data_IF_349264221992
#
_entry.id   IF_349264221992
#
_cell.length_a   1.000
_cell.length_b   1.000
_cell.length_c   1.000
_cell.angle_alpha   90.00
_cell.angle_beta   90.00
_cell.angle_gamma   90.00
#
_symmetry.space_group_name_H-M   'P 1'
#
loop_
_entity.id
_entity.type
_entity.pdbx_description
1 polymer ?
#
# COMPACT_ATOMS: atom_id res chain seq x y z
N UNK A 1 26.13 40.56 44.83
CA UNK A 1 26.14 40.23 43.55
C UNK A 1 25.34 39.26 43.15
N UNK A 2 23.80 38.94 43.00
CA UNK A 2 23.01 37.42 42.98
C UNK A 2 23.50 37.20 41.68
N UNK A 3 24.22 36.13 41.28
CA UNK A 3 24.57 35.03 40.13
C UNK A 3 22.66 34.44 39.84
N UNK A 4 22.08 35.02 38.77
CA UNK A 4 20.83 34.71 38.13
C UNK A 4 21.06 33.49 37.25
N UNK A 5 21.16 32.27 37.79
CA UNK A 5 21.48 31.30 36.89
C UNK A 5 20.12 31.27 35.91
N UNK A 6 20.12 31.61 34.69
CA UNK A 6 18.91 31.05 33.56
C UNK A 6 19.26 29.46 33.21
N UNK A 7 17.88 28.70 33.83
CA UNK A 7 18.41 27.31 33.14
C UNK A 7 17.50 27.53 31.87
N UNK A 8 17.94 27.24 31.06
CA UNK A 8 17.37 26.91 29.50
C UNK A 8 17.03 25.19 29.75
N UNK A 9 15.45 24.86 29.55
CA UNK A 9 14.84 24.30 29.52
C UNK A 9 14.69 24.09 28.00
N UNK A 10 15.80 22.70 27.41
CA UNK A 10 15.73 22.72 25.75
C UNK A 10 14.01 20.87 26.24
N UNK A 11 13.19 21.60 25.65
CA UNK A 11 11.67 21.05 25.29
C UNK A 11 12.39 20.35 23.78
N UNK A 12 12.93 19.19 24.03
CA UNK A 12 12.69 17.91 22.81
C UNK A 12 11.22 17.99 22.60
N UNK A 13 10.86 18.66 20.97
CA UNK A 13 9.76 17.75 20.59
C UNK A 13 10.00 17.27 20.06
N UNK A 14 9.66 15.87 20.44
CA UNK A 14 10.06 14.05 19.63
C UNK A 14 8.87 14.04 18.94
N UNK A 15 9.08 14.53 17.59
CA UNK A 15 8.41 13.84 16.02
C UNK A 15 8.42 12.31 16.34
N UNK A 16 7.15 11.35 17.66
CA UNK A 16 6.92 10.18 17.12
C UNK A 16 6.31 10.18 15.63
N UNK A 17 7.34 9.27 15.04
CA UNK A 17 6.31 8.90 13.51
C UNK A 17 6.38 7.54 14.15
N UNK A 18 5.12 7.26 14.49
CA UNK A 18 4.65 5.71 14.65
C UNK A 18 4.69 4.85 13.38
N UNK A 19 5.53 4.12 13.68
CA UNK A 19 6.05 3.00 12.15
C UNK A 19 5.25 2.28 12.73
N UNK A 20 4.52 1.56 12.21
CA UNK A 20 3.97 0.19 12.72
C UNK A 20 4.64 -0.89 12.29
N UNK A 21 4.73 -2.03 12.19
CA UNK A 21 5.05 -3.19 12.05
C UNK A 21 4.08 -3.98 11.05
N UNK A 22 4.71 -4.11 10.07
CA UNK A 22 3.64 -4.87 8.72
C UNK A 22 3.58 -6.33 9.19
N UNK A 23 1.81 -6.54 8.99
CA UNK A 23 2.20 -8.18 9.31
C UNK A 23 2.63 -8.93 8.48
N UNK A 24 3.64 -9.79 8.46
CA UNK A 24 4.11 -10.95 8.15
C UNK A 24 2.96 -12.05 7.26
N UNK A 25 1.82 -11.90 6.45
CA UNK A 25 1.62 -12.76 5.93
C UNK A 25 2.13 -13.37 4.47
N UNK A 26 1.61 -14.76 4.34
CA UNK A 26 2.10 -15.66 3.33
C UNK A 26 1.23 -15.79 2.03
N UNK A 27 1.68 -15.31 0.96
CA UNK A 27 1.23 -14.71 -0.43
C UNK A 27 2.23 -15.85 -1.16
N UNK A 28 1.19 -16.61 -1.89
CA UNK A 28 1.80 -17.37 -3.28
C UNK A 28 0.29 -17.51 -3.90
N UNK A 29 0.00 -16.63 -4.76
CA UNK A 29 -0.96 -16.37 -5.76
C UNK A 29 -0.45 -17.12 -7.46
N UNK A 30 -1.22 -17.55 -8.10
CA UNK A 30 -0.83 -17.94 -9.74
C UNK A 30 -2.28 -17.92 -10.47
N UNK A 31 -2.43 -16.43 -11.19
CA UNK A 31 -3.29 -16.19 -12.26
C UNK A 31 -2.88 -16.54 -13.48
N UNK A 32 -3.93 -17.18 -14.35
CA UNK A 32 -4.06 -17.14 -15.88
C UNK A 32 -4.77 -16.02 -15.88
N UNK A 33 -4.10 -14.88 -16.68
CA UNK A 33 -4.44 -13.45 -16.64
C UNK A 33 -5.43 -13.30 -18.29
N UNK A 34 -5.74 -14.10 -18.96
CA UNK A 34 -6.10 -14.60 -20.20
C UNK A 34 -7.64 -15.14 -19.71
N UNK A 35 -7.77 -15.29 -18.45
CA UNK A 35 -9.61 -15.74 -18.28
C UNK A 35 -10.55 -14.93 -18.05
N UNK A 36 -11.59 -14.86 -18.60
CA UNK A 36 -12.26 -13.54 -18.48
C UNK A 36 -12.76 -12.98 -17.46
N UNK A 37 -12.69 -13.85 -16.06
CA UNK A 37 -12.43 -12.70 -14.72
C UNK A 37 -11.21 -11.81 -14.53
N UNK A 38 -10.42 -11.71 -15.25
CA UNK A 38 -9.55 -10.68 -15.43
C UNK A 38 -9.29 -9.86 -16.31
N UNK A 39 -10.94 -9.87 -17.27
CA UNK A 39 -11.26 -8.88 -18.32
C UNK A 39 -10.59 -7.05 -17.66
N UNK A 40 -10.56 -6.64 -16.29
CA UNK A 40 -10.65 -5.47 -16.06
C UNK A 40 -9.20 -5.44 -16.00
N UNK A 41 -8.02 -6.11 -15.79
CA UNK A 41 -6.65 -6.04 -16.26
C UNK A 41 -6.28 -6.33 -17.61
N UNK A 42 -6.88 -6.45 -18.43
CA UNK A 42 -6.58 -6.78 -19.83
C UNK A 42 -5.82 -5.55 -20.60
N UNK A 43 -5.93 -4.64 -20.23
CA UNK A 43 -5.31 -3.17 -20.33
C UNK A 43 -4.46 -2.58 -19.72
N UNK A 44 -3.39 -1.75 -19.70
CA UNK A 44 -3.04 -0.97 -19.04
C UNK A 44 -3.88 0.35 -18.11
N UNK A 45 -3.49 0.00 -16.92
CA UNK A 45 -4.53 1.04 -15.82
C UNK A 45 -5.64 0.43 -15.17
N UNK A 46 -5.95 -1.04 -15.54
CA UNK A 46 -6.57 -1.80 -15.25
C UNK A 46 -6.38 -2.18 -13.47
N UNK A 47 -7.34 -2.73 -12.80
CA UNK A 47 -7.26 -2.95 -11.34
C UNK A 47 -8.17 -4.47 -11.18
N UNK A 48 -7.75 -4.97 -10.27
CA UNK A 48 -9.04 -6.19 -9.62
C UNK A 48 -8.42 -6.35 -8.10
N UNK A 49 -9.81 -6.45 -7.10
CA UNK A 49 -9.01 -6.90 -5.97
C UNK A 49 -9.12 -8.50 -5.71
N UNK A 50 -8.13 -9.17 -5.35
CA UNK A 50 -7.92 -10.25 -4.93
C UNK A 50 -8.02 -11.06 -3.38
N UNK A 51 -8.15 -12.12 -3.05
CA UNK A 51 -7.71 -12.39 -2.06
C UNK A 51 -6.64 -12.95 -1.55
N UNK A 52 -6.24 -12.47 -0.20
CA UNK A 52 -4.92 -13.28 0.27
C UNK A 52 -4.20 -11.93 1.25
N UNK A 53 -2.99 -11.65 1.30
CA UNK A 53 -2.49 -11.08 2.27
C UNK A 53 -3.43 -10.36 3.27
N UNK A 54 -2.71 -9.23 4.46
CA UNK A 54 -3.73 -8.86 5.17
C UNK A 54 -4.83 -8.31 5.32
N UNK A 55 -4.95 -7.50 4.54
CA UNK A 55 -6.65 -6.66 4.07
C UNK A 55 -7.04 -7.34 2.55
N UNK A 56 -6.45 -8.23 2.10
CA UNK A 56 -6.82 -8.60 0.52
C UNK A 56 -5.39 -7.26 -0.47
N UNK A 57 -5.52 -8.00 -1.63
CA UNK A 57 -4.91 -7.24 -2.49
C UNK A 57 -4.67 -6.88 -3.71
N UNK A 58 -4.39 -5.25 -3.93
CA UNK A 58 -4.83 -4.66 -4.99
C UNK A 58 -3.73 -5.35 -6.38
N UNK A 59 -4.58 -5.99 -7.35
CA UNK A 59 -3.22 -5.89 -8.43
C UNK A 59 -3.62 -4.90 -9.77
N UNK A 60 -2.73 -4.76 -9.87
CA UNK A 60 -2.71 -3.42 -10.69
C UNK A 60 -1.60 -3.21 -12.23
N UNK A 61 -2.23 -3.09 -13.60
CA UNK A 61 -1.45 -3.27 -14.83
C UNK A 61 -1.09 -2.26 -15.04
N UNK A 62 0.37 -1.49 -14.82
CA UNK A 62 0.73 -1.03 -15.02
C UNK A 62 0.81 -0.30 -16.13
N UNK A 63 1.50 -1.74 -17.40
CA UNK A 63 2.04 -1.37 -18.95
C UNK A 63 2.03 -3.22 -19.20
N UNK A 64 2.10 -3.14 -20.65
CA UNK A 64 1.62 -4.34 -21.29
C UNK A 64 2.42 -5.64 -20.18
N UNK A 65 3.53 -5.68 -19.74
CA UNK A 65 4.20 -6.64 -19.07
C UNK A 65 4.78 -6.89 -17.76
N UNK A 66 3.88 -5.53 -17.35
CA UNK A 66 4.47 -5.17 -15.78
C UNK A 66 2.57 -5.29 -14.71
N UNK A 67 3.09 -5.84 -13.93
CA UNK A 67 1.78 -5.74 -13.11
C UNK A 67 2.22 -5.08 -11.65
N UNK A 68 1.25 -4.48 -10.45
CA UNK A 68 2.27 -4.01 -9.00
C UNK A 68 1.28 -5.20 -8.05
N UNK A 69 1.04 -5.13 -7.24
CA UNK A 69 0.50 -6.01 -6.16
C UNK A 69 0.72 -5.39 -4.86
N UNK A 70 -0.36 -4.90 -4.10
CA UNK A 70 0.36 -4.25 -2.68
C UNK A 70 -0.98 -4.77 -1.77
N UNK A 71 -1.00 -4.99 -0.57
CA UNK A 71 -1.50 -5.76 0.09
C UNK A 71 -2.57 -4.43 0.42
N UNK A 72 -3.60 -4.54 0.64
CA UNK A 72 -4.91 -3.36 0.79
C UNK A 72 -5.01 -2.96 2.49
N UNK A 73 -4.03 -3.21 3.37
CA UNK A 73 -4.20 -2.90 4.63
C UNK A 73 -2.96 -1.69 4.23
N UNK A 74 -3.59 -0.56 4.60
CA UNK A 74 -2.43 0.73 4.93
C UNK A 74 -1.54 0.15 6.58
N UNK A 75 -0.57 1.69 5.73
CA UNK A 75 1.02 0.89 6.24
C UNK A 75 0.55 1.94 7.68
N UNK A 76 -0.22 2.60 7.74
CA UNK A 76 -0.68 3.04 9.66
C UNK A 76 -1.29 2.82 9.74
N UNK A 77 -1.38 1.65 10.83
CA UNK A 77 -1.98 0.95 11.47
C UNK A 77 -2.89 -0.31 10.82
N UNK A 78 -1.80 -1.13 10.16
CA UNK A 78 -2.46 -2.22 8.92
C UNK A 78 -2.95 -3.23 9.82
N UNK A 79 -4.63 -3.37 9.50
CA UNK A 79 -5.55 -4.35 10.33
C UNK A 79 -6.39 -4.51 8.76
N UNK A 80 -7.09 -5.84 8.75
CA UNK A 80 -7.90 -6.71 7.68
C UNK A 80 -9.16 -5.65 7.66
N UNK A 81 -9.64 -5.00 8.49
CA UNK A 81 -11.26 -4.25 8.61
C UNK A 81 -11.28 -3.00 8.08
N UNK A 82 -10.24 -2.60 7.70
CA UNK A 82 -9.70 -1.01 7.01
C UNK A 82 -9.31 -1.03 5.76
N UNK A 83 -9.60 -1.81 4.53
CA UNK A 83 -8.93 -1.68 3.45
C UNK A 83 -8.63 -1.03 2.84
N UNK A 84 -7.99 -0.62 2.36
CA UNK A 84 -7.64 0.59 0.75
C UNK A 84 -8.83 0.37 -0.32
N UNK A 85 -8.95 1.03 -0.66
CA UNK A 85 -9.70 1.49 -2.06
C UNK A 85 -9.46 2.18 -3.12
N UNK A 86 -9.73 1.93 -4.24
CA UNK A 86 -9.24 2.58 -5.30
C UNK A 86 -10.38 4.01 -5.51
N UNK A 87 -9.60 5.07 -5.59
CA UNK A 87 -10.87 5.92 -6.02
C UNK A 87 -11.23 6.19 -7.23
N UNK A 88 -12.83 6.84 -7.74
CA UNK A 88 -13.17 7.25 -8.85
C UNK A 88 -12.27 7.64 -10.25
N UNK A 89 -10.97 8.24 -9.51
CA UNK A 89 -9.87 8.67 -10.55
C UNK A 89 -9.19 7.30 -11.15
N UNK A 90 -9.01 6.44 -10.65
CA UNK A 90 -8.02 5.29 -10.49
C UNK A 90 -7.01 5.42 -10.53
N UNK A 91 -6.22 6.20 -9.71
CA UNK A 91 -4.99 6.95 -9.75
C UNK A 91 -4.80 7.20 -8.26
N UNK A 92 -5.69 7.64 -7.38
CA UNK A 92 -5.23 7.62 -5.93
C UNK A 92 -6.14 6.23 -5.18
N UNK A 93 -5.46 5.94 -4.33
CA UNK A 93 -5.98 5.01 -2.82
C UNK A 93 -6.29 5.52 -1.96
N UNK A 94 -6.97 5.59 -1.23
CA UNK A 94 -7.47 6.34 -0.15
C UNK A 94 -8.16 4.65 0.77
N UNK A 95 -7.48 4.92 2.33
CA UNK A 95 -8.03 3.87 3.54
C UNK A 95 -8.72 4.93 3.90
N UNK A 96 -9.56 4.12 4.35
CA UNK A 96 -11.29 4.83 4.73
C UNK A 96 -11.29 5.21 6.34
N UNK A 97 -9.96 4.69 7.15
CA UNK A 97 -10.14 4.34 8.64
C UNK A 97 -8.87 6.14 8.91
N UNK A 98 -8.06 6.16 8.30
CA UNK A 98 -7.57 7.31 8.41
C UNK A 98 -7.15 8.05 7.89
N UNK A 99 -7.76 8.61 6.50
CA UNK A 99 -7.58 9.30 5.29
C UNK A 99 -6.40 9.09 4.73
N UNK A 100 -5.71 8.48 4.88
CA UNK A 100 -4.35 8.57 3.95
C UNK A 100 -4.20 8.17 2.56
N UNK A 101 -3.63 8.92 2.04
CA UNK A 101 -3.79 8.26 0.05
C UNK A 101 -2.28 8.08 0.08
N UNK A 102 -2.63 7.06 -1.12
CA UNK A 102 -1.23 6.77 -1.85
C UNK A 102 -1.99 6.62 -3.11
N UNK A 103 -0.72 6.32 -4.12
CA UNK A 103 -1.02 6.27 -5.78
C UNK A 103 -0.45 5.22 -6.22
N UNK A 104 -1.49 4.89 -7.01
CA UNK A 104 -1.62 3.42 -7.27
C UNK A 104 -0.33 2.84 -8.44
N UNK A 105 0.02 3.96 -9.04
CA UNK A 105 1.28 3.53 -9.96
C UNK A 105 2.38 3.04 -9.00
N UNK A 106 3.00 3.66 -7.41
CA UNK A 106 4.36 2.95 -7.11
C UNK A 106 4.08 2.87 -5.84
N UNK A 107 2.45 2.91 -5.19
CA UNK A 107 2.61 2.88 -3.62
C UNK A 107 2.64 4.06 -2.59
N UNK A 108 3.31 5.45 -3.01
CA UNK A 108 3.90 6.41 -2.49
C UNK A 108 2.91 6.69 -1.76
N UNK A 109 3.36 7.29 -0.69
CA UNK A 109 2.05 8.40 0.01
C UNK A 109 2.04 9.41 -0.05
N UNK A 110 0.85 9.73 -0.74
CA UNK A 110 0.58 11.60 -0.92
C UNK A 110 -0.17 12.38 0.20
N UNK A 111 -0.80 11.95 1.14
CA UNK A 111 -1.56 12.39 2.06
C UNK A 111 -1.49 11.14 3.66
N UNK A 112 -0.86 11.95 4.46
CA UNK A 112 -0.95 11.28 5.66
C UNK A 112 -1.68 11.25 6.32
N UNK A 113 -2.21 10.21 7.70
CA UNK A 113 -1.27 10.46 8.52
C UNK A 113 0.07 8.85 8.45
N UNK A 114 0.06 8.02 7.11
CA UNK A 114 0.79 7.38 6.68
C UNK A 114 2.35 7.93 6.27
N UNK A 115 3.36 7.16 6.69
CA UNK A 115 4.81 7.85 6.62
C UNK A 115 5.26 6.73 5.28
N UNK A 116 4.91 5.51 5.03
CA UNK A 116 5.44 4.37 4.35
C UNK A 116 4.45 4.07 3.43
N UNK A 117 5.23 3.95 2.01
CA UNK A 117 4.57 3.59 1.15
C UNK A 117 4.25 1.86 1.57
N UNK A 118 3.06 1.76 0.43
CA UNK A 118 1.81 0.70 0.43
C UNK A 118 2.63 -0.60 0.62
N UNK A 119 2.65 -1.86 1.60
CA UNK A 119 3.35 -3.23 1.11
C UNK A 119 3.17 -3.65 0.14
N UNK A 120 3.86 -3.99 -0.96
CA UNK A 120 4.52 -4.50 -2.26
C UNK A 120 4.73 -5.65 -2.48
N UNK A 121 4.00 -6.76 -3.11
CA UNK A 121 4.40 -8.28 -3.54
C UNK A 121 5.32 -8.36 -4.31
N UNK A 122 5.87 -9.53 -5.13
CA UNK A 122 6.71 -9.62 -6.23
C UNK A 122 5.75 -9.95 -7.08
N UNK A 123 5.78 -9.55 -8.21
CA UNK A 123 5.42 -10.06 -9.34
C UNK A 123 5.94 -10.90 -10.64
N UNK A 124 5.51 -11.98 -10.98
CA UNK A 124 6.22 -12.47 -12.69
C UNK A 124 5.43 -12.61 -13.40
N UNK A 125 5.70 -12.03 -15.01
CA UNK A 125 4.52 -12.47 -15.93
C UNK A 125 5.30 -13.41 -16.40
N UNK A 126 5.04 -14.73 -16.91
CA UNK A 126 5.36 -15.64 -17.61
C UNK A 126 4.12 -15.88 -18.94
N UNK A 127 4.53 -15.51 -20.12
CA UNK A 127 3.35 -15.67 -21.05
C UNK A 127 1.87 -15.39 -20.56
N UNK A 128 1.20 -16.48 -20.02
CA UNK A 128 -0.29 -15.43 -19.49
C UNK A 128 -0.29 -16.11 -17.78
N UNK A 129 0.99 -15.96 -17.31
CA UNK A 129 0.90 -16.87 -16.08
C UNK A 129 1.26 -15.77 -15.08
N UNK A 130 0.80 -14.99 -14.20
CA UNK A 130 1.01 -14.48 -13.27
C UNK A 130 1.18 -14.70 -11.83
N UNK A 131 2.55 -14.57 -11.51
CA UNK A 131 2.64 -15.28 -9.71
C UNK A 131 2.63 -13.81 -9.22
N UNK A 132 2.39 -14.05 -8.07
CA UNK A 132 2.20 -13.05 -7.06
C UNK A 132 2.31 -13.91 -5.56
N UNK A 133 3.62 -13.11 -5.12
CA UNK A 133 4.22 -13.84 -3.84
C UNK A 133 5.33 -13.07 -2.81
N UNK A 134 5.86 -13.23 -2.04
CA UNK A 134 6.52 -12.34 -0.78
C UNK A 134 7.94 -13.24 -0.62
#
# INVERSE_FOLDING_TARGET
MKKIILLVVLIHLGCDNDVYDFPQVNVNLNLYINNPEFFNIEAPGGWIYLNGGVAGILLYRKNLDEFIAYDRASTYNPVEDCAINVDSDNIILKDPCSDSQFLITDGSVIQGPASQALKRYNTNLYGSNLSIYN
#
